data_IF_295743652596
#
_entry.id   IF_295743652596
#
_cell.length_a   1.000
_cell.length_b   1.000
_cell.length_c   1.000
_cell.angle_alpha   90.00
_cell.angle_beta   90.00
_cell.angle_gamma   90.00
#
_symmetry.space_group_name_H-M   'P 1'
#
loop_
_entity.id
_entity.type
_entity.pdbx_description
1 polymer ?
#
# COMPACT_ATOMS: atom_id res chain seq x y z
N UNK A 1 15.02 17.42 -8.46
CA UNK A 1 14.54 15.99 -9.15
C UNK A 1 13.84 15.10 -9.11
N UNK A 2 13.25 14.99 -10.00
CA UNK A 2 11.66 14.26 -10.55
C UNK A 2 12.42 12.66 -10.17
N UNK A 3 11.67 11.86 -9.23
CA UNK A 3 11.67 10.56 -9.05
C UNK A 3 11.12 9.99 -10.25
N UNK A 4 11.52 8.53 -11.27
CA UNK A 4 10.28 8.16 -11.97
C UNK A 4 9.85 7.65 -11.64
N UNK A 5 8.40 7.04 -11.84
CA UNK A 5 7.45 6.24 -11.43
C UNK A 5 7.86 4.88 -11.52
N UNK A 6 8.56 4.01 -12.05
CA UNK A 6 9.25 3.10 -12.01
C UNK A 6 10.01 2.84 -10.39
N UNK A 7 11.29 4.03 -10.42
CA UNK A 7 11.65 4.22 -8.99
C UNK A 7 10.76 3.62 -7.87
N UNK A 8 9.55 5.03 -7.55
CA UNK A 8 8.72 5.12 -6.89
C UNK A 8 7.94 3.02 -6.49
N UNK A 9 7.33 2.93 -7.88
CA UNK A 9 6.81 1.26 -7.48
C UNK A 9 7.83 0.16 -6.76
N UNK A 10 9.03 0.39 -7.45
CA UNK A 10 9.98 -0.50 -6.79
C UNK A 10 10.22 -0.67 -5.51
N UNK A 11 10.50 0.71 -5.30
CA UNK A 11 10.62 1.09 -3.56
C UNK A 11 9.81 0.71 -2.41
N UNK A 12 8.36 0.98 -3.01
CA UNK A 12 7.46 1.13 -2.22
C UNK A 12 6.79 -0.66 -2.24
N UNK A 13 6.97 -1.06 -3.52
CA UNK A 13 6.39 -2.25 -3.65
C UNK A 13 8.09 -3.34 -2.56
N UNK A 14 9.29 -2.88 -2.94
CA UNK A 14 9.86 -3.41 -1.80
C UNK A 14 9.75 -3.80 -0.87
N UNK A 15 9.28 -1.94 -0.36
CA UNK A 15 8.74 -1.95 1.45
C UNK A 15 7.73 -3.12 1.97
N UNK A 16 7.00 -3.11 1.21
CA UNK A 16 5.55 -4.02 1.38
C UNK A 16 5.79 -5.37 1.35
N UNK A 17 6.92 -6.00 0.46
CA UNK A 17 7.62 -7.12 0.59
C UNK A 17 8.08 -7.62 1.38
N UNK A 18 8.58 -6.65 2.29
CA UNK A 18 9.27 -6.96 3.71
C UNK A 18 8.50 -6.76 5.22
N UNK A 19 7.34 -6.62 4.46
CA UNK A 19 6.49 -6.59 5.33
C UNK A 19 6.30 -8.35 6.13
N UNK A 20 6.12 -8.29 7.62
CA UNK A 20 6.28 -9.71 7.93
C UNK A 20 4.63 -10.07 8.70
N UNK A 21 3.95 -8.81 8.52
CA UNK A 21 2.58 -8.96 9.70
C UNK A 21 1.49 -10.44 9.50
N UNK A 22 1.78 -10.47 7.88
CA UNK A 22 1.38 -11.82 7.65
C UNK A 22 2.36 -12.47 6.13
N UNK A 23 1.81 -13.83 5.94
CA UNK A 23 2.45 -14.04 4.71
C UNK A 23 2.57 -13.57 3.74
N UNK A 24 2.95 -13.34 2.76
CA UNK A 24 3.79 -12.84 1.68
C UNK A 24 2.50 -13.14 0.54
N UNK A 25 2.48 -14.57 0.85
CA UNK A 25 1.14 -15.41 -0.41
C UNK A 25 -0.07 -14.53 -0.16
N UNK A 26 -0.33 -13.81 1.08
CA UNK A 26 -1.47 -13.15 0.98
C UNK A 26 -2.06 -11.99 0.56
N UNK A 27 -0.76 -11.33 0.00
CA UNK A 27 -1.06 -10.20 -0.61
C UNK A 27 -0.73 -10.34 -1.87
N UNK A 28 -2.24 -9.71 -2.60
CA UNK A 28 -1.63 -9.21 -3.89
C UNK A 28 -1.62 -7.96 -4.17
N UNK A 29 -0.77 -7.93 -5.30
CA UNK A 29 -0.05 -6.56 -5.88
C UNK A 29 -0.41 -6.23 -7.08
N UNK A 30 -0.67 -5.08 -6.85
CA UNK A 30 -1.60 -4.53 -8.46
C UNK A 30 -0.77 -5.22 -9.83
N UNK A 31 -2.00 -6.05 -10.58
CA UNK A 31 -1.53 -6.32 -11.86
C UNK A 31 -0.06 -7.45 -11.98
N UNK A 32 0.48 -7.93 -10.38
CA UNK A 32 1.14 -8.60 -10.50
C UNK A 32 0.83 -10.06 -10.86
N UNK A 33 1.66 -10.84 -11.54
CA UNK A 33 1.24 -12.70 -11.15
C UNK A 33 1.85 -13.18 -9.62
N UNK A 34 0.92 -14.14 -9.31
CA UNK A 34 1.41 -15.08 -8.34
C UNK A 34 2.50 -15.72 -8.42
N UNK A 35 3.68 -15.93 -7.58
CA UNK A 35 4.33 -17.10 -7.32
C UNK A 35 4.32 -18.52 -8.21
N UNK A 36 4.52 -19.08 -9.16
CA UNK A 36 4.02 -20.04 -9.84
C UNK A 36 3.26 -19.67 -10.95
N UNK A 37 3.22 -18.79 -11.30
CA UNK A 37 1.88 -17.94 -12.29
C UNK A 37 0.62 -17.84 -11.90
N UNK A 38 -0.28 -17.25 -12.47
CA UNK A 38 -1.71 -16.91 -12.50
C UNK A 38 -1.98 -16.17 -11.62
N UNK A 39 -3.22 -16.01 -11.32
CA UNK A 39 -4.01 -15.18 -10.48
C UNK A 39 -3.92 -14.58 -9.56
N UNK A 40 -4.17 -13.87 -7.98
CA UNK A 40 -4.43 -14.31 -6.93
C UNK A 40 -5.65 -14.81 -6.62
N UNK A 41 -5.21 -15.79 -6.05
CA UNK A 41 -6.58 -16.32 -5.10
C UNK A 41 -7.03 -15.92 -3.77
N UNK A 42 -7.99 -15.52 -3.44
CA UNK A 42 -8.19 -15.25 -1.76
C UNK A 42 -7.61 -16.08 -0.97
N UNK A 43 -7.54 -16.57 0.01
CA UNK A 43 -7.58 -17.58 1.05
C UNK A 43 -8.86 -17.45 1.33
N UNK A 44 -9.23 -19.05 1.79
CA UNK A 44 -10.59 -19.31 2.38
C UNK A 44 -11.21 -18.82 3.95
N UNK A 45 -9.60 -18.74 4.46
CA UNK A 45 -9.51 -18.14 5.87
C UNK A 45 -8.85 -16.61 6.04
N UNK A 46 -9.10 -16.13 7.45
CA UNK A 46 -7.43 -15.31 7.89
C UNK A 46 -8.04 -14.05 7.10
N UNK A 47 -7.24 -13.14 7.19
CA UNK A 47 -7.11 -11.45 6.46
C UNK A 47 -6.28 -11.74 5.70
N UNK A 48 -6.09 -11.06 4.56
CA UNK A 48 -5.35 -10.68 2.97
C UNK A 48 -5.48 -9.43 2.57
N UNK A 49 -5.14 -8.86 1.88
CA UNK A 49 -4.59 -7.75 1.70
C UNK A 49 -4.06 -7.03 0.10
N UNK A 50 -4.72 -6.77 -0.41
CA UNK A 50 -4.19 -5.93 -1.73
C UNK A 50 -3.59 -4.24 -1.88
N UNK A 51 -2.24 -4.41 -2.92
CA UNK A 51 -1.33 -3.24 -2.60
C UNK A 51 -1.67 -2.74 -3.95
N UNK A 52 -1.82 -1.54 -3.69
CA UNK A 52 -1.18 -0.58 -4.71
C UNK A 52 -1.25 1.28 -4.58
N UNK A 53 -0.34 1.33 -5.49
CA UNK A 53 0.04 2.77 -5.73
C UNK A 53 -0.87 3.90 -6.51
N UNK A 54 -1.24 5.03 -5.46
CA UNK A 54 -1.99 5.89 -5.95
C UNK A 54 -1.29 6.96 -6.46
N UNK A 55 -1.11 7.99 -7.46
CA UNK A 55 -0.31 9.12 -7.79
C UNK A 55 -1.80 10.46 -7.59
N UNK A 56 -1.07 10.98 -7.05
CA UNK A 56 -1.77 12.56 -7.40
C UNK A 56 -1.47 13.57 -8.45
N UNK A 57 -1.81 15.00 -8.64
CA UNK A 57 -1.28 15.51 -9.15
C UNK A 57 0.10 16.06 -8.93
N UNK A 58 0.95 16.19 -9.42
CA UNK A 58 2.26 16.52 -9.53
C UNK A 58 2.32 17.84 -9.17
N UNK A 59 3.73 18.76 -8.76
CA UNK A 59 3.63 20.07 -8.49
C UNK A 59 5.28 20.24 -8.43
N UNK A 60 5.41 21.45 -8.84
CA UNK A 60 7.12 21.92 -8.74
C UNK A 60 7.72 22.05 -7.73
N UNK A 61 9.16 21.92 -7.78
CA UNK A 61 10.01 21.78 -6.47
C UNK A 61 11.07 22.72 -7.19
N UNK A 62 11.91 23.71 -6.68
CA UNK A 62 12.59 24.53 -6.83
C UNK A 62 12.85 25.42 -8.02
N UNK A 63 13.34 26.25 -8.87
CA UNK A 63 13.50 27.13 -9.36
C UNK A 63 14.62 27.22 -10.20
N UNK A 64 15.02 25.73 -10.85
CA UNK A 64 15.61 26.04 -11.99
C UNK A 64 15.02 25.78 -13.25
N UNK A 65 16.11 25.91 -14.22
CA UNK A 65 15.23 26.15 -15.73
C UNK A 65 14.89 24.81 -16.39
N UNK A 66 14.96 23.61 -15.41
CA UNK A 66 14.33 22.57 -15.95
C UNK A 66 13.47 21.70 -14.19
N UNK A 67 12.94 22.91 -14.11
CA UNK A 67 12.55 21.54 -12.32
C UNK A 67 12.08 20.87 -12.60
N UNK A 68 12.38 20.22 -11.04
CA UNK A 68 11.95 18.72 -10.52
C UNK A 68 10.43 18.56 -10.22
N UNK A 69 9.49 17.50 -10.13
CA UNK A 69 8.44 17.62 -9.87
C UNK A 69 7.93 16.84 -8.47
N UNK A 70 7.76 17.16 -7.72
CA UNK A 70 7.28 16.30 -6.23
C UNK A 70 6.14 15.23 -7.21
N UNK A 71 6.33 14.51 -6.81
CA UNK A 71 5.21 12.91 -7.40
C UNK A 71 4.51 12.97 -5.81
N UNK A 72 3.27 13.05 -5.29
CA UNK A 72 2.70 12.71 -4.16
C UNK A 72 2.00 11.87 -4.59
N UNK A 73 1.00 11.01 -3.48
CA UNK A 73 0.53 9.62 -3.90
C UNK A 73 0.03 9.05 -2.46
N UNK A 74 -0.86 8.00 -2.48
CA UNK A 74 -0.80 7.27 -1.53
C UNK A 74 -0.98 5.71 -2.37
N UNK A 75 -0.12 4.85 -0.77
CA UNK A 75 -0.06 3.64 -1.00
C UNK A 75 -1.61 3.28 -0.36
N UNK A 76 -2.30 2.40 -1.20
CA UNK A 76 -3.80 1.85 -0.59
C UNK A 76 -3.22 0.52 -0.35
N UNK A 77 -3.95 0.04 0.44
CA UNK A 77 -3.81 -1.37 0.93
C UNK A 77 -5.18 -1.74 1.69
N UNK A 78 -5.38 -2.83 0.82
CA UNK A 78 -7.56 -3.19 0.64
C UNK A 78 -6.86 -4.08 1.64
N UNK A 79 -7.59 -4.20 3.17
CA UNK A 79 -7.20 -5.63 3.74
C UNK A 79 -8.79 -6.16 4.17
N UNK A 80 -8.77 -7.47 4.21
CA UNK A 80 -9.98 -8.34 4.01
C UNK A 80 -10.45 -9.39 4.74
N UNK A 81 -11.45 -9.58 5.38
CA UNK A 81 -11.68 -11.00 6.22
C UNK A 81 -13.05 -11.12 5.85
N UNK A 82 -13.01 -12.64 5.73
CA UNK A 82 -14.77 -12.95 5.59
C UNK A 82 -15.36 -11.99 7.03
N UNK A 83 -17.08 -12.28 6.06
CA UNK A 83 -17.82 -11.33 6.71
C UNK A 83 -18.07 -12.25 8.15
N UNK A 84 -18.58 -11.08 9.13
CA UNK A 84 -19.20 -12.03 10.60
C UNK A 84 -18.27 -12.61 11.38
N UNK A 85 -16.94 -12.49 11.12
CA UNK A 85 -15.24 -12.90 11.45
C UNK A 85 -14.94 -11.83 12.82
N UNK A 86 -15.72 -10.41 12.48
CA UNK A 86 -15.34 -9.30 13.69
C UNK A 86 -14.32 -8.49 13.06
N UNK A 87 -13.66 -7.62 13.98
CA UNK A 87 -13.02 -6.82 13.19
C UNK A 87 -11.32 -6.72 13.97
N UNK A 88 -11.06 -7.45 15.15
CA UNK A 88 -10.08 -7.88 15.57
C UNK A 88 -8.99 -8.01 14.83
N UNK A 89 -8.89 -8.95 14.00
CA UNK A 89 -7.35 -9.11 12.93
C UNK A 89 -7.74 -8.31 11.65
N UNK A 90 -8.81 -7.96 11.60
CA UNK A 90 -8.37 -6.69 10.42
C UNK A 90 -7.69 -5.06 11.29
N UNK A 91 -8.16 -5.05 12.88
CA UNK A 91 -7.42 -3.99 12.97
C UNK A 91 -6.04 -4.20 13.47
N UNK A 92 -5.79 -5.59 13.79
CA UNK A 92 -4.24 -6.10 14.19
C UNK A 92 -3.58 -5.69 12.81
N UNK A 93 -4.36 -6.25 11.66
CA UNK A 93 -3.05 -5.66 10.67
C UNK A 93 -2.86 -4.62 10.46
N UNK A 94 -4.33 -3.93 10.11
CA UNK A 94 -3.76 -2.08 10.49
C UNK A 94 -2.96 -1.70 11.07
N UNK A 95 -2.67 -1.85 11.99
CA UNK A 95 -1.71 -1.41 13.42
C UNK A 95 -0.35 -1.72 12.70
N UNK A 96 -0.19 -2.93 12.12
CA UNK A 96 0.82 -3.60 11.75
C UNK A 96 1.48 -2.99 10.62
N UNK A 97 0.47 -2.84 9.63
CA UNK A 97 0.87 -1.73 8.40
C UNK A 97 0.94 -0.14 8.89
N UNK A 98 0.35 0.06 9.23
CA UNK A 98 0.85 1.59 10.24
C UNK A 98 1.96 1.91 10.76
N UNK A 99 2.66 0.52 11.63
CA UNK A 99 4.00 0.69 11.99
C UNK A 99 4.93 0.46 11.32
N UNK A 100 4.79 -0.41 9.78
CA UNK A 100 6.00 -1.02 8.92
C UNK A 100 5.62 0.76 8.08
N UNK A 101 4.78 1.70 7.68
CA UNK A 101 4.80 2.18 6.45
C UNK A 101 5.38 4.01 7.44
N UNK A 102 4.56 3.86 8.03
CA UNK A 102 4.45 4.96 8.94
C UNK A 102 5.81 6.21 9.04
N UNK A 103 6.18 7.10 8.89
CA UNK A 103 7.60 8.02 8.78
C UNK A 103 8.41 7.20 8.60
N UNK A 104 8.18 6.11 7.22
CA UNK A 104 9.55 5.31 6.52
C UNK A 104 10.11 6.44 5.29
N UNK A 105 11.44 5.91 5.21
CA UNK A 105 11.84 7.22 4.29
C UNK A 105 12.95 6.18 3.48
N UNK A 106 13.26 6.11 1.84
CA UNK A 106 13.91 5.32 1.38
C UNK A 106 14.48 6.54 0.14
N UNK A 107 15.75 7.41 -0.06
CA UNK A 107 15.88 8.15 -1.02
C UNK A 107 15.34 9.52 -0.66
N UNK A 108 14.63 9.81 -1.60
CA UNK A 108 13.85 10.79 -2.09
C UNK A 108 12.19 10.94 -2.01
N UNK A 109 11.83 8.94 -1.18
CA UNK A 109 10.62 8.80 -1.45
C UNK A 109 10.25 8.50 -0.03
N UNK A 110 9.08 9.70 0.53
CA UNK A 110 8.55 9.47 2.50
C UNK A 110 7.42 9.22 2.12
N UNK A 111 6.90 8.18 3.39
CA UNK A 111 5.67 7.98 3.32
C UNK A 111 5.50 8.70 4.78
N UNK A 112 4.73 9.24 5.12
CA UNK A 112 4.34 10.37 6.18
C UNK A 112 2.84 9.52 6.52
N UNK A 113 1.67 10.48 6.90
CA UNK A 113 0.57 9.41 7.81
C UNK A 113 0.50 8.40 7.43
N UNK A 114 -0.31 7.33 8.07
CA UNK A 114 -0.86 6.77 8.10
C UNK A 114 -2.72 6.43 8.50
N UNK A 115 -3.58 6.44 7.60
CA UNK A 115 -5.36 6.39 8.10
C UNK A 115 -6.14 5.09 7.73
N UNK A 116 -6.61 5.01 8.29
CA UNK A 116 -7.77 3.77 8.01
C UNK A 116 -8.73 4.44 7.35
N UNK A 117 -9.54 3.92 6.63
CA UNK A 117 -10.89 3.95 5.88
C UNK A 117 -11.83 2.65 5.92
N UNK A 118 -13.09 3.02 6.66
CA UNK A 118 -13.83 1.55 6.34
C UNK A 118 -14.63 1.86 5.60
N UNK A 119 -14.50 0.79 4.41
CA UNK A 119 -15.51 0.39 3.24
C UNK A 119 -16.81 -0.50 3.54
N UNK A 120 -16.40 -1.33 4.61
CA UNK A 120 -17.31 -2.15 5.11
C UNK A 120 -17.39 -3.41 4.07
N UNK A 121 -18.69 -4.05 4.01
CA UNK A 121 -19.02 -5.29 3.51
C UNK A 121 -18.93 -5.02 1.95
N UNK A 122 -18.32 -6.24 1.32
CA UNK A 122 -17.89 -6.59 -0.36
C UNK A 122 -17.93 -7.80 -0.40
N UNK A 123 -18.96 -7.95 -1.21
CA UNK A 123 -18.96 -10.01 -1.21
C UNK A 123 -19.08 -10.73 -0.14
N UNK A 124 -18.52 -11.07 0.15
CA UNK A 124 -18.23 -12.29 0.77
C UNK A 124 -17.35 -12.04 2.18
N UNK A 125 -16.74 -10.73 2.09
CA UNK A 125 -15.79 -10.38 2.87
C UNK A 125 -16.34 -8.80 3.81
N UNK A 126 -15.79 -8.17 4.35
CA UNK A 126 -15.69 -7.41 5.29
C UNK A 126 -14.20 -6.68 4.79
N UNK A 127 -14.38 -5.44 4.18
CA UNK A 127 -12.98 -4.47 3.78
C UNK A 127 -13.15 -3.22 4.68
N UNK A 128 -11.34 -2.97 5.01
CA UNK A 128 -10.96 -1.87 5.45
C UNK A 128 -9.91 -1.59 4.41
N UNK A 129 -9.71 -0.07 4.49
CA UNK A 129 -8.09 0.49 3.48
C UNK A 129 -7.32 1.25 4.70
N UNK A 130 -6.08 0.82 4.15
CA UNK A 130 -5.02 1.51 4.72
C UNK A 130 -4.73 2.58 4.12
N UNK A 131 -4.48 3.68 4.12
CA UNK A 131 -4.10 4.60 3.14
C UNK A 131 -2.63 5.22 3.45
N UNK A 132 -1.61 5.15 3.08
CA UNK A 132 -0.31 6.02 3.70
C UNK A 132 0.13 6.67 2.22
N UNK A 133 -0.17 8.12 2.97
CA UNK A 133 0.32 8.96 1.98
C UNK A 133 1.78 9.32 1.93
N UNK A 134 2.45 9.49 0.52
CA UNK A 134 3.74 9.22 0.32
C UNK A 134 4.36 10.66 -0.67
N UNK A 135 5.42 11.06 -0.78
CA UNK A 135 5.94 11.86 -1.31
C UNK A 135 6.74 11.66 -1.99
N UNK A 136 7.17 11.74 -3.38
CA UNK A 136 8.35 11.09 -3.92
C UNK A 136 9.36 12.69 -4.88
N UNK A 137 10.52 12.48 -4.70
CA UNK A 137 10.94 14.19 -4.81
C UNK A 137 11.39 14.79 -3.66
#
# INVERSE_FOLDING_TARGET
MTVPFETVRKTLTARMASFAGIEQARIEYANAQQPGGGIFKPPAEGVWCAFEIQYATPFFCGMADKPGYRRPGQVVIQCFCRRSTGLSALNMLADALSDHFQAWQSGHIECMEVAQQVVGDFEDYYQINVNVRFRAG
#
